data_IF_972988403473
#
_entry.id   IF_972988403473
#
_cell.length_a   1.000
_cell.length_b   1.000
_cell.length_c   1.000
_cell.angle_alpha   90.00
_cell.angle_beta   90.00
_cell.angle_gamma   90.00
#
_symmetry.space_group_name_H-M   'P 1'
#
loop_
_entity.id
_entity.type
_entity.pdbx_description
1 polymer ?
#
# COMPACT_ATOMS: atom_id res chain seq x y z
N UNK A 1 29.28 80.19 -9.31
CA UNK A 1 28.54 79.95 -11.25
C UNK A 1 28.66 79.11 -11.55
N UNK A 2 27.98 78.28 -11.06
CA UNK A 2 28.05 76.59 -11.18
C UNK A 2 26.99 76.05 -12.38
N UNK A 3 27.66 75.70 -13.64
CA UNK A 3 26.88 75.35 -14.86
C UNK A 3 26.15 73.88 -14.85
N UNK A 4 25.04 74.10 -14.58
CA UNK A 4 24.09 72.74 -14.61
C UNK A 4 23.96 71.87 -15.57
N UNK A 5 24.81 71.00 -16.41
CA UNK A 5 24.34 70.38 -17.90
C UNK A 5 22.82 69.87 -17.53
N UNK A 6 22.15 69.63 -18.08
CA UNK A 6 20.74 69.19 -18.52
C UNK A 6 21.38 68.20 -19.20
N UNK A 7 21.49 66.61 -19.01
CA UNK A 7 20.54 65.49 -19.76
C UNK A 7 19.46 65.49 -20.60
N UNK A 8 19.20 65.01 -21.33
CA UNK A 8 18.01 64.90 -21.79
C UNK A 8 17.43 63.12 -21.48
N UNK A 9 16.55 62.91 -21.31
CA UNK A 9 15.78 62.08 -20.96
C UNK A 9 16.25 60.71 -22.36
N UNK A 10 16.86 59.61 -22.35
CA UNK A 10 16.72 58.82 -23.48
C UNK A 10 15.79 57.74 -22.72
N UNK A 11 14.49 57.84 -23.34
CA UNK A 11 13.81 56.20 -22.47
C UNK A 11 14.65 55.23 -22.87
N UNK A 12 14.17 54.45 -22.03
CA UNK A 12 14.59 52.85 -21.62
C UNK A 12 14.41 52.14 -23.48
N UNK A 13 14.71 51.67 -24.11
CA UNK A 13 14.04 51.13 -25.51
C UNK A 13 14.22 49.25 -24.94
N UNK A 14 14.20 48.98 -23.21
CA UNK A 14 14.56 47.70 -23.63
C UNK A 14 13.32 47.06 -22.98
N UNK A 15 11.84 47.34 -22.66
CA UNK A 15 10.64 47.20 -22.44
C UNK A 15 10.53 45.83 -23.39
N UNK A 16 11.01 45.73 -24.67
CA UNK A 16 10.37 44.55 -26.02
C UNK A 16 10.74 43.14 -25.39
N UNK A 17 12.13 43.33 -24.81
CA UNK A 17 12.69 42.09 -24.36
C UNK A 17 12.80 41.12 -23.60
N UNK A 18 12.36 41.64 -22.52
CA UNK A 18 11.75 41.18 -21.04
C UNK A 18 10.70 40.41 -21.09
N UNK A 19 9.38 40.62 -21.86
CA UNK A 19 7.83 40.29 -22.11
C UNK A 19 8.28 39.07 -22.64
N UNK A 20 9.50 39.15 -23.68
CA UNK A 20 9.78 37.39 -24.44
C UNK A 20 9.98 36.12 -23.84
N UNK A 21 11.00 36.75 -22.69
CA UNK A 21 12.25 35.84 -21.90
C UNK A 21 10.84 35.04 -20.94
N UNK A 22 10.51 36.19 -19.84
CA UNK A 22 9.33 35.49 -19.25
C UNK A 22 8.55 35.10 -19.89
N UNK A 23 7.51 35.01 -20.59
CA UNK A 23 6.83 33.62 -21.55
C UNK A 23 7.48 32.60 -21.97
N UNK A 24 8.48 32.38 -22.26
CA UNK A 24 8.74 31.41 -22.54
C UNK A 24 9.46 30.16 -21.18
N UNK A 25 9.64 30.82 -20.40
CA UNK A 25 10.02 30.69 -19.26
C UNK A 25 9.00 29.85 -18.40
N UNK A 26 7.82 30.42 -18.36
CA UNK A 26 6.61 29.96 -18.22
C UNK A 26 5.82 29.17 -18.83
N UNK A 27 5.91 28.99 -20.04
CA UNK A 27 5.52 28.20 -21.16
C UNK A 27 6.50 26.42 -20.75
N UNK A 28 7.64 26.82 -20.70
CA UNK A 28 8.74 25.65 -20.52
C UNK A 28 8.11 25.04 -18.89
N UNK A 29 7.82 25.65 -17.96
CA UNK A 29 7.52 25.41 -16.77
C UNK A 29 5.99 24.95 -16.48
N UNK A 30 5.01 25.52 -17.79
CA UNK A 30 3.74 24.90 -17.63
C UNK A 30 3.99 23.28 -18.07
N UNK A 31 4.45 23.31 -19.52
CA UNK A 31 5.10 21.81 -20.37
C UNK A 31 5.95 20.86 -19.17
N UNK A 32 6.60 21.02 -18.48
CA UNK A 32 7.55 20.45 -17.74
C UNK A 32 6.76 19.72 -16.01
N UNK A 33 5.73 21.05 -16.18
CA UNK A 33 4.08 20.25 -14.92
C UNK A 33 3.15 19.53 -15.45
N UNK A 34 3.10 19.65 -16.74
CA UNK A 34 1.78 18.88 -17.37
C UNK A 34 2.60 17.15 -17.61
N UNK A 35 3.91 17.12 -18.36
CA UNK A 35 4.57 16.06 -18.03
C UNK A 35 4.77 15.06 -16.59
N UNK A 36 5.36 15.29 -15.77
CA UNK A 36 5.53 15.22 -14.43
C UNK A 36 3.92 14.68 -13.91
N UNK A 37 3.01 15.49 -14.36
CA UNK A 37 0.95 15.26 -13.79
C UNK A 37 1.00 14.03 -14.73
N UNK A 38 1.55 13.34 -16.01
CA UNK A 38 1.04 12.60 -16.34
C UNK A 38 2.11 11.56 -15.88
N UNK A 39 2.96 11.91 -15.89
CA UNK A 39 3.99 10.53 -14.72
C UNK A 39 3.58 10.27 -13.44
N UNK A 40 2.90 10.90 -12.71
CA UNK A 40 2.24 10.79 -11.66
C UNK A 40 0.85 9.73 -12.06
N UNK A 41 -0.29 10.28 -12.88
CA UNK A 41 -0.93 9.71 -13.32
C UNK A 41 -0.97 8.43 -13.37
N UNK A 42 0.16 7.92 -14.05
CA UNK A 42 1.01 7.04 -14.68
C UNK A 42 1.16 6.08 -13.73
N UNK A 43 1.96 6.41 -12.57
CA UNK A 43 2.47 5.78 -11.39
C UNK A 43 0.98 5.78 -10.76
N UNK A 44 -0.01 5.91 -10.26
CA UNK A 44 -1.08 5.90 -9.61
C UNK A 44 -2.02 4.63 -10.06
N UNK A 45 -1.94 5.02 -11.77
CA UNK A 45 -2.64 3.67 -12.18
C UNK A 45 -1.88 2.27 -12.20
N UNK A 46 -0.78 1.93 -12.09
CA UNK A 46 -0.10 1.19 -11.62
C UNK A 46 -0.06 0.64 -10.38
N UNK A 47 -0.09 1.55 -9.58
CA UNK A 47 0.01 1.39 -8.12
C UNK A 47 -1.70 0.51 -7.75
N UNK A 48 -2.57 1.17 -8.38
CA UNK A 48 -4.05 0.79 -8.61
C UNK A 48 -4.58 -0.90 -9.21
N UNK A 49 -3.46 -1.09 -10.23
CA UNK A 49 -3.38 -2.22 -10.43
C UNK A 49 -2.43 -3.66 -9.33
N UNK A 50 -1.39 -2.58 -8.97
CA UNK A 50 -0.74 -3.52 -7.99
C UNK A 50 -1.77 -4.34 -6.56
N UNK A 51 -2.09 -2.67 -5.90
CA UNK A 51 -3.70 -2.92 -4.95
C UNK A 51 -4.28 -4.14 -5.57
N UNK A 52 -5.31 -4.17 -6.86
CA UNK A 52 -6.24 -4.97 -7.47
C UNK A 52 -5.63 -6.33 -7.19
N UNK A 53 -4.18 -6.71 -7.56
CA UNK A 53 -3.69 -7.96 -7.90
C UNK A 53 -3.49 -8.18 -6.57
N UNK A 54 -3.10 -7.33 -5.35
CA UNK A 54 -3.29 -7.84 -4.04
C UNK A 54 -4.34 -8.18 -3.06
N UNK A 55 -5.64 -7.64 -3.60
CA UNK A 55 -6.61 -7.59 -2.94
C UNK A 55 -7.46 -9.05 -3.37
N UNK A 56 -7.31 -9.43 -4.92
CA UNK A 56 -7.00 -10.95 -5.32
C UNK A 56 -6.75 -12.10 -4.70
N UNK A 57 -5.06 -11.91 -4.67
CA UNK A 57 -4.58 -12.48 -3.07
C UNK A 57 -5.00 -12.92 -2.75
N UNK A 58 -5.56 -11.62 -1.58
CA UNK A 58 -6.34 -11.78 -0.36
C UNK A 58 -7.29 -12.12 -0.06
N UNK A 59 -8.56 -11.87 -0.94
CA UNK A 59 -9.52 -13.22 -1.25
C UNK A 59 -9.30 -14.47 -1.48
N UNK A 60 -8.01 -14.91 -2.24
CA UNK A 60 -7.76 -16.50 -2.19
C UNK A 60 -7.46 -16.86 -0.72
N UNK A 61 -6.50 -15.78 -0.16
CA UNK A 61 -6.25 -16.31 1.49
C UNK A 61 -7.23 -16.14 1.85
N UNK A 62 -8.21 -15.79 1.98
CA UNK A 62 -9.73 -15.95 2.68
C UNK A 62 -9.94 -17.20 2.47
N UNK A 63 -10.14 -17.61 1.19
CA UNK A 63 -10.69 -19.12 0.93
C UNK A 63 -9.79 -20.30 1.46
N UNK A 64 -8.66 -20.16 1.49
CA UNK A 64 -7.75 -20.51 2.09
C UNK A 64 -7.71 -20.91 3.45
N UNK A 65 -7.86 -20.27 4.16
CA UNK A 65 -7.76 -19.53 5.49
C UNK A 65 -9.38 -20.95 6.07
N UNK A 66 -10.24 -20.68 5.35
CA UNK A 66 -11.72 -20.93 5.66
C UNK A 66 -11.24 -22.85 5.53
N UNK A 67 -10.76 -23.42 4.29
CA UNK A 67 -10.69 -24.50 4.43
C UNK A 67 -9.46 -25.46 4.80
N UNK A 68 -9.03 -23.85 6.02
CA UNK A 68 -7.69 -24.57 6.88
C UNK A 68 -6.45 -25.34 6.01
N UNK A 69 -6.23 -24.87 4.36
CA UNK A 69 -5.47 -25.60 3.50
C UNK A 69 -3.99 -24.25 4.01
N UNK A 70 -3.04 -25.49 4.99
CA UNK A 70 -1.93 -24.47 4.80
C UNK A 70 -0.86 -24.17 3.78
N UNK A 71 -0.62 -25.02 2.64
CA UNK A 71 -0.09 -25.12 2.01
C UNK A 71 -0.75 -23.70 0.76
N UNK A 72 -1.92 -23.99 0.49
CA UNK A 72 -2.32 -22.82 0.07
C UNK A 72 -1.89 -21.40 0.76
N UNK A 73 -2.35 -21.19 1.88
CA UNK A 73 -1.67 -20.39 3.17
C UNK A 73 -0.50 -19.75 2.99
N UNK A 74 0.39 -20.72 2.86
CA UNK A 74 2.21 -20.50 2.53
C UNK A 74 2.59 -20.01 1.37
N UNK A 75 2.06 -20.21 0.31
CA UNK A 75 1.73 -20.11 -1.17
C UNK A 75 1.47 -18.61 -1.79
N UNK A 76 0.47 -18.26 -1.28
CA UNK A 76 -0.55 -17.03 -1.50
C UNK A 76 0.13 -15.63 -0.25
N UNK A 77 0.79 -16.18 0.73
CA UNK A 77 1.36 -15.10 1.19
C UNK A 77 2.12 -14.64 1.13
N UNK A 78 3.29 -15.90 0.64
CA UNK A 78 4.59 -15.26 -0.71
C UNK A 78 4.02 -14.68 -1.59
N UNK A 79 3.35 -14.70 -2.08
CA UNK A 79 2.63 -14.53 -3.67
C UNK A 79 2.41 -12.65 -3.15
N UNK A 80 1.83 -12.62 -2.17
CA UNK A 80 1.15 -11.26 -1.45
C UNK A 80 2.52 -10.39 -1.18
N UNK A 81 3.84 -10.73 -0.89
CA UNK A 81 4.96 -10.17 -0.23
C UNK A 81 5.49 -10.20 -1.32
N UNK A 82 5.53 -10.74 -2.79
CA UNK A 82 6.23 -10.18 -3.89
C UNK A 82 5.50 -8.44 -4.55
N UNK A 83 4.14 -9.02 -4.43
CA UNK A 83 3.37 -7.66 -5.02
C UNK A 83 3.71 -6.79 -4.03
N UNK A 84 3.55 -7.12 -2.69
CA UNK A 84 3.92 -5.65 -1.78
C UNK A 84 5.38 -5.21 -1.95
N UNK A 85 6.33 -5.50 -1.90
CA UNK A 85 7.48 -5.22 -2.48
C UNK A 85 7.92 -4.20 -3.82
N UNK A 86 6.55 -4.50 -5.04
CA UNK A 86 6.65 -4.07 -6.34
C UNK A 86 5.41 -2.93 -5.81
N UNK A 87 4.49 -2.56 -4.96
CA UNK A 87 4.08 -1.69 -4.25
C UNK A 87 4.93 -0.69 -3.66
N UNK A 88 5.75 -1.27 -2.65
CA UNK A 88 6.71 -0.03 -1.96
C UNK A 88 7.24 0.42 -3.41
N UNK A 89 7.62 -0.16 -4.29
CA UNK A 89 8.97 0.79 -5.51
C UNK A 89 7.89 2.10 -6.26
N UNK A 90 6.86 1.62 -6.51
CA UNK A 90 5.48 2.48 -6.93
C UNK A 90 5.45 3.17 -6.10
N UNK A 91 5.06 3.02 -4.70
CA UNK A 91 4.67 4.55 -3.66
C UNK A 91 6.70 5.03 -3.52
N UNK A 92 7.63 4.73 -3.62
CA UNK A 92 9.26 5.75 -3.77
C UNK A 92 9.11 6.23 -4.71
N UNK A 93 8.39 5.84 -5.91
CA UNK A 93 8.68 6.60 -7.23
C UNK A 93 7.58 7.86 -7.52
N UNK A 94 6.93 7.25 -6.89
CA UNK A 94 5.24 8.65 -6.39
C UNK A 94 5.44 9.91 -5.75
N UNK A 95 6.93 9.36 -4.82
CA UNK A 95 7.36 10.32 -3.85
C UNK A 95 8.32 11.08 -4.39
N UNK A 96 9.33 10.38 -5.42
CA UNK A 96 9.90 11.43 -5.90
C UNK A 96 9.29 12.32 -6.89
N UNK A 97 8.13 11.76 -7.65
CA UNK A 97 7.79 12.39 -8.44
C UNK A 97 6.81 13.85 -8.37
N UNK A 98 6.34 13.41 -6.97
CA UNK A 98 5.78 14.95 -6.25
C UNK A 98 6.87 16.00 -5.67
N UNK A 99 7.56 15.36 -5.38
CA UNK A 99 9.17 16.57 -4.77
C UNK A 99 9.37 17.00 -6.17
N UNK A 100 9.38 16.33 -7.46
CA UNK A 100 9.89 17.32 -8.54
C UNK A 100 8.80 18.10 -8.62
N UNK A 101 7.51 18.15 -8.49
CA UNK A 101 6.35 18.91 -8.64
C UNK A 101 6.31 20.02 -7.69
N UNK A 102 6.54 19.58 -6.54
CA UNK A 102 6.65 20.47 -5.48
C UNK A 102 8.02 21.38 -6.10
N UNK A 103 9.33 21.11 -6.48
CA UNK A 103 10.28 21.76 -6.97
C UNK A 103 9.82 22.91 -7.69
N UNK A 104 9.45 22.90 -8.77
CA UNK A 104 8.81 23.17 -10.02
C UNK A 104 7.65 23.95 -9.73
N UNK A 105 6.93 24.11 -8.93
CA UNK A 105 5.40 24.58 -8.37
C UNK A 105 6.14 25.66 -7.15
N UNK A 106 8.02 24.97 -6.79
CA UNK A 106 7.69 26.33 -6.05
C UNK A 106 6.99 26.31 -4.45
N UNK A 107 6.70 24.81 -3.94
CA UNK A 107 6.14 24.44 -2.74
C UNK A 107 6.52 23.69 -2.09
N UNK A 108 6.34 23.65 -0.97
CA UNK A 108 6.91 22.62 0.06
C UNK A 108 6.61 20.95 -0.13
N UNK A 109 7.40 20.62 -0.53
CA UNK A 109 6.48 18.77 -0.56
C UNK A 109 5.43 17.90 0.08
N UNK A 110 5.68 18.86 1.34
CA UNK A 110 4.30 18.24 2.97
C UNK A 110 3.50 18.99 2.81
N UNK A 111 3.48 20.14 1.94
CA UNK A 111 2.15 20.91 1.73
C UNK A 111 1.67 20.34 0.42
N UNK A 112 1.67 19.61 -0.30
CA UNK A 112 1.54 18.88 -1.79
C UNK A 112 0.64 17.54 -1.36
N UNK A 113 -0.46 17.51 -1.82
CA UNK A 113 -1.58 16.41 -1.74
C UNK A 113 -2.13 16.27 -3.16
N UNK A 114 -2.33 15.04 -3.14
CA UNK A 114 -2.44 14.89 -5.12
C UNK A 114 -4.09 15.80 -5.72
N UNK A 115 -4.95 16.14 -4.28
CA UNK A 115 -6.17 16.71 -4.25
C UNK A 115 -5.62 18.31 -4.52
N UNK A 116 -5.00 18.82 -4.21
CA UNK A 116 -4.02 20.32 -4.26
C UNK A 116 -3.51 20.21 -5.17
N UNK A 117 -3.05 19.11 -6.68
CA UNK A 117 -2.75 19.32 -7.63
C UNK A 117 -3.81 18.97 -8.64
N UNK A 118 -4.84 18.45 -8.07
CA UNK A 118 -6.24 18.30 -9.34
C UNK A 118 -6.60 19.42 -9.24
N UNK A 119 -6.72 20.57 -8.52
CA UNK A 119 -7.55 21.86 -8.07
C UNK A 119 -6.25 22.76 -9.20
N UNK A 120 -4.62 22.60 -9.43
CA UNK A 120 -3.92 23.38 -10.52
C UNK A 120 -3.91 22.78 -11.61
N UNK A 121 -4.80 21.51 -12.00
CA UNK A 121 -5.30 21.29 -13.46
C UNK A 121 -6.56 21.85 -13.71
N UNK A 122 -7.18 22.68 -13.39
CA UNK A 122 -8.31 23.44 -13.39
C UNK A 122 -8.05 23.92 -15.06
N UNK A 123 -7.27 24.59 -15.81
CA UNK A 123 -6.85 25.14 -17.07
C UNK A 123 -7.02 23.72 -18.12
N UNK A 124 -6.86 22.52 -17.53
CA UNK A 124 -6.74 20.52 -18.34
C UNK A 124 -7.66 20.19 -17.87
N UNK A 125 -9.05 20.16 -17.97
CA UNK A 125 -9.88 19.21 -17.78
C UNK A 125 -9.81 17.57 -17.73
N UNK A 126 -9.12 17.57 -19.06
CA UNK A 126 -8.90 15.80 -19.24
C UNK A 126 -8.12 15.24 -18.21
N UNK A 127 -7.15 15.84 -18.27
CA UNK A 127 -6.16 15.38 -17.33
C UNK A 127 -6.43 15.32 -15.82
N UNK A 128 -7.29 16.50 -15.77
CA UNK A 128 -7.89 16.74 -14.23
C UNK A 128 -8.72 15.47 -13.72
N UNK A 129 -9.64 15.15 -14.94
CA UNK A 129 -10.63 14.26 -14.86
C UNK A 129 -10.10 12.75 -14.58
N UNK A 130 -9.02 12.73 -15.25
CA UNK A 130 -8.39 11.08 -15.38
C UNK A 130 -7.32 10.93 -14.02
N UNK A 131 -6.88 12.43 -13.33
CA UNK A 131 -6.26 12.14 -12.32
C UNK A 131 -7.18 12.00 -10.94
N UNK A 132 -8.37 12.70 -11.16
CA UNK A 132 -9.34 12.10 -9.89
C UNK A 132 -9.78 11.15 -9.93
N UNK A 133 -9.77 10.53 -11.24
CA UNK A 133 -10.82 9.15 -11.33
C UNK A 133 -9.79 8.36 -10.51
N UNK A 134 -8.64 8.32 -11.07
CA UNK A 134 -7.18 7.40 -10.78
C UNK A 134 -7.13 7.14 -9.63
N UNK A 135 -7.07 8.70 -8.62
CA UNK A 135 -7.20 8.69 -7.35
C UNK A 135 -8.45 7.74 -6.53
N UNK A 136 -9.60 8.10 -7.39
CA UNK A 136 -10.48 7.44 -6.56
C UNK A 136 -10.66 6.11 -6.62
N UNK A 137 -9.94 5.13 -7.64
CA UNK A 137 -10.22 4.13 -7.91
C UNK A 137 -9.48 3.31 -7.32
N UNK A 138 -8.18 4.25 -7.18
CA UNK A 138 -6.84 3.75 -5.78
C UNK A 138 -7.27 3.54 -4.44
N UNK A 139 -8.17 4.88 -4.44
CA UNK A 139 -8.41 4.69 -2.49
C UNK A 139 -9.77 3.59 -2.49
N UNK A 140 -10.51 3.25 -3.18
CA UNK A 140 -11.61 2.32 -3.18
C UNK A 140 -10.88 1.13 -3.17
N UNK A 141 -9.73 0.75 -4.00
CA UNK A 141 -9.05 -0.67 -4.25
C UNK A 141 -8.53 -0.96 -2.46
N UNK A 142 -7.97 0.29 -1.79
CA UNK A 142 -7.21 0.22 -0.80
C UNK A 142 -7.93 0.03 0.42
N UNK A 143 -9.13 1.03 0.30
CA UNK A 143 -10.48 0.51 1.15
C UNK A 143 -10.80 -0.87 1.54
N UNK A 144 -11.49 -1.54 0.02
CA UNK A 144 -11.45 -3.13 -0.09
C UNK A 144 -10.55 -3.60 0.49
N UNK A 145 -8.92 -3.74 0.36
CA UNK A 145 -8.04 -4.50 0.40
C UNK A 145 -7.81 -4.64 1.83
N UNK A 146 -8.12 -3.12 2.76
CA UNK A 146 -8.70 -3.11 4.34
C UNK A 146 -9.06 -4.24 4.88
N UNK A 147 -10.67 -4.03 4.46
CA UNK A 147 -11.72 -4.80 4.99
C UNK A 147 -11.68 -6.37 4.81
N UNK A 148 -10.92 -7.06 3.03
CA UNK A 148 -10.44 -8.33 3.22
C UNK A 148 -9.43 -8.82 4.08
N UNK A 149 -8.54 -7.87 4.98
CA UNK A 149 -7.27 -8.13 5.34
C UNK A 149 -7.58 -8.19 6.51
N UNK A 150 -8.39 -7.22 7.33
CA UNK A 150 -9.18 -7.43 8.66
C UNK A 150 -9.90 -8.81 8.85
N UNK A 151 -10.61 -9.58 7.70
CA UNK A 151 -11.30 -10.31 7.54
C UNK A 151 -10.41 -11.87 7.97
N UNK A 152 -9.41 -11.37 7.02
CA UNK A 152 -8.42 -12.50 7.08
C UNK A 152 -7.56 -12.77 8.32
N UNK A 153 -7.31 -11.78 9.00
CA UNK A 153 -6.71 -11.13 10.31
C UNK A 153 -7.53 -11.91 11.36
N UNK A 154 -8.77 -11.65 11.48
CA UNK A 154 -9.63 -12.42 12.76
C UNK A 154 -9.81 -13.66 12.27
N UNK A 155 -10.30 -14.60 10.83
CA UNK A 155 -9.96 -15.79 10.68
C UNK A 155 -8.81 -16.71 11.18
N UNK A 156 -7.37 -15.85 11.17
CA UNK A 156 -6.50 -16.66 11.53
C UNK A 156 -6.55 -16.75 12.62
N UNK A 157 -6.92 -15.62 13.47
CA UNK A 157 -6.54 -15.67 15.21
C UNK A 157 -7.63 -16.87 15.84
N UNK A 158 -8.98 -17.17 14.91
CA UNK A 158 -10.09 -17.58 15.39
C UNK A 158 -9.31 -19.36 15.40
N UNK A 159 -8.92 -19.36 13.97
CA UNK A 159 -8.34 -21.03 13.64
C UNK A 159 -7.20 -21.26 14.48
N UNK A 160 -6.31 -19.97 15.03
CA UNK A 160 -5.09 -20.10 16.00
C UNK A 160 -5.71 -20.59 17.43
N UNK A 161 -6.86 -20.00 18.00
CA UNK A 161 -7.59 -20.09 19.30
C UNK A 161 -7.83 -21.74 19.21
N UNK A 162 -8.33 -22.26 18.07
CA UNK A 162 -9.26 -23.58 18.01
C UNK A 162 -8.26 -24.21 17.87
N UNK A 163 -7.03 -24.46 17.51
CA UNK A 163 -6.24 -25.32 17.17
C UNK A 163 -5.51 -24.76 18.98
N UNK A 164 -5.28 -24.19 19.58
CA UNK A 164 -4.63 -24.16 21.02
C UNK A 164 -5.54 -24.69 21.98
N UNK A 165 -6.91 -24.51 21.84
CA UNK A 165 -8.19 -25.55 22.23
C UNK A 165 -7.99 -26.88 22.00
N UNK A 166 -7.70 -27.28 20.86
CA UNK A 166 -7.52 -28.64 20.43
C UNK A 166 -6.52 -29.35 20.95
N UNK A 167 -5.42 -28.24 21.21
CA UNK A 167 -3.68 -29.06 21.93
C UNK A 167 -3.90 -29.22 23.25
N UNK A 168 -4.83 -28.30 23.86
CA UNK A 168 -5.14 -28.24 25.32
C UNK A 168 -5.99 -29.38 25.97
N UNK A 169 -7.11 -29.77 25.21
CA UNK A 169 -7.60 -30.98 25.25
C UNK A 169 -6.97 -32.45 24.96
N UNK A 170 -6.60 -32.49 24.30
CA UNK A 170 -5.48 -33.54 24.04
C UNK A 170 -4.08 -33.66 25.17
N UNK A 171 -4.17 -32.62 25.66
CA UNK A 171 -2.66 -32.93 26.51
C UNK A 171 -4.00 -33.29 27.61
N UNK A 172 -4.98 -32.80 27.89
CA UNK A 172 -5.87 -33.05 29.00
C UNK A 172 -6.17 -34.88 29.12
N UNK A 173 -6.22 -34.76 27.92
CA UNK A 173 -6.97 -36.24 27.49
C UNK A 173 -5.68 -37.53 28.14
N UNK A 174 -4.77 -36.94 27.47
CA UNK A 174 -3.64 -37.94 27.79
C UNK A 174 -3.58 -37.93 29.62
N UNK A 175 -3.80 -36.65 30.04
CA UNK A 175 -3.49 -36.71 31.89
C UNK A 175 -4.42 -37.33 32.80
N UNK A 176 -5.44 -37.32 32.00
CA UNK A 176 -6.28 -38.54 32.74
C UNK A 176 -6.42 -39.50 33.86
N UNK A 177 -6.50 -39.37 34.95
CA UNK A 177 -5.85 -40.25 35.96
C UNK A 177 -6.02 -41.55 35.74
N UNK A 178 -5.67 -42.49 35.73
CA UNK A 178 -5.67 -43.83 35.62
C UNK A 178 -7.11 -44.45 36.74
N UNK A 179 -7.58 -43.59 37.66
CA UNK A 179 -8.48 -44.00 38.34
C UNK A 179 -9.87 -43.93 38.42
N UNK A 180 -9.94 -43.93 36.66
CA UNK A 180 -11.33 -44.02 35.70
C UNK A 180 -11.84 -45.48 35.77
N UNK A 181 -11.18 -45.81 35.70
CA UNK A 181 -11.64 -47.28 34.81
C UNK A 181 -11.41 -48.77 35.77
N UNK A 182 -11.65 -48.41 36.78
CA UNK A 182 -12.15 -49.89 37.25
C UNK A 182 -13.17 -50.62 36.83
N UNK A 183 -12.50 -51.97 35.92
CA UNK A 183 -13.40 -52.75 35.59
C UNK A 183 -13.63 -53.43 36.56
N UNK A 184 -15.15 -54.50 36.73
CA UNK A 184 -15.27 -55.34 37.76
C UNK A 184 -14.34 -56.78 38.11
N UNK A 185 -13.16 -56.87 37.36
CA UNK A 185 -12.25 -57.92 37.71
C UNK A 185 -10.71 -57.02 38.00
N UNK A 186 -10.67 -55.72 38.40
CA UNK A 186 -9.43 -55.26 39.24
C UNK A 186 -8.14 -54.83 37.92
N UNK A 187 -8.61 -55.16 36.44
CA UNK A 187 -7.17 -55.36 35.95
C UNK A 187 -7.59 -53.91 35.62
N UNK A 188 -6.15 -53.22 35.61
CA UNK A 188 -5.77 -51.95 34.99
C UNK A 188 -5.50 -51.96 33.71
N UNK A 189 -6.72 -51.41 32.75
CA UNK A 189 -6.77 -50.94 31.42
C UNK A 189 -5.82 -50.13 30.73
N UNK A 190 -5.16 -49.26 31.99
CA UNK A 190 -4.66 -48.21 31.56
C UNK A 190 -3.12 -48.52 30.73
N UNK A 191 -3.09 -49.51 30.31
CA UNK A 191 -1.55 -50.24 29.71
C UNK A 191 -2.03 -50.32 28.25
N UNK A 192 -3.29 -50.38 27.77
CA UNK A 192 -3.89 -51.02 26.37
C UNK A 192 -3.23 -49.71 25.67
N UNK A 193 -3.34 -48.09 25.94
CA UNK A 193 -2.69 -47.26 25.37
C UNK A 193 -1.27 -47.09 25.22
N UNK A 194 -0.53 -47.81 24.46
CA UNK A 194 1.02 -48.03 25.07
C UNK A 194 1.84 -46.74 24.81
N UNK A 195 2.58 -46.10 26.08
CA UNK A 195 3.62 -45.44 25.89
C UNK A 195 4.57 -45.27 24.38
N UNK A 196 3.78 -45.37 23.38
CA UNK A 196 5.10 -44.88 22.51
C UNK A 196 4.97 -43.57 22.06
N UNK A 197 5.66 -42.72 23.16
CA UNK A 197 6.55 -41.75 23.15
C UNK A 197 7.20 -41.54 21.92
N UNK A 198 6.62 -40.28 21.18
CA UNK A 198 7.51 -40.11 20.34
C UNK A 198 8.35 -39.44 20.65
N UNK A 199 9.82 -40.13 20.68
CA UNK A 199 11.15 -39.60 20.69
C UNK A 199 11.57 -39.08 19.54
N UNK A 200 11.62 -36.98 19.63
CA UNK A 200 11.65 -36.78 18.06
C UNK A 200 13.30 -36.59 18.57
N UNK A 201 14.44 -37.14 18.74
CA UNK A 201 15.56 -37.10 18.67
C UNK A 201 16.00 -36.31 17.53
N UNK A 202 16.23 -34.86 17.96
CA UNK A 202 17.03 -34.28 17.09
C UNK A 202 18.39 -34.23 17.24
#
# INVERSE_FOLDING_TARGET
MILVCKIPSAKPIWNGFCIGIANVESDEREKNVASLMDDLTQVLENETVAYQKLTELSENLREALIVSDVSAVEQLTAAQEEVANGIQSLETRRAHIMNDIAVVMNRKPEELKVSTLEQSLASQPLQQQRLTKTRQELKETMDRLKRINHTNQTLLHQSMELLEFDLNLFRSMRQAPETANYNRSAVNTGDLLGSRGFDAKQ
#
